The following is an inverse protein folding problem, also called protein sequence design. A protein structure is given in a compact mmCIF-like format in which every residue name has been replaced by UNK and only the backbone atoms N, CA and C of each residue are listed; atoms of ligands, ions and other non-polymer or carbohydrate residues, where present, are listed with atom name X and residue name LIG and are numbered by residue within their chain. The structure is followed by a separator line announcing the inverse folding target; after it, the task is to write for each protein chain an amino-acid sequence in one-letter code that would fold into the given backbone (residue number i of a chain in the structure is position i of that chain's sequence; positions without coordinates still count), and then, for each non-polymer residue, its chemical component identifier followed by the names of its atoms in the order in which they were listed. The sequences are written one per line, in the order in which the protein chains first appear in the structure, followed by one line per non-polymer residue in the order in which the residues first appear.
data_IF_324578848195
#
_entry.id   IF_324578848195
#
_cell.length_a   1.000
_cell.length_b   1.000
_cell.length_c   1.000
_cell.angle_alpha   90.00
_cell.angle_beta   90.00
_cell.angle_gamma   90.00
#
_symmetry.space_group_name_H-M   'P 1'
#
loop_
_entity.id
_entity.type
_entity.pdbx_description
1 polymer ?
#
# COMPACT_ATOMS: atom_id res chain seq x y z
N UNK A 1 1.00 -0.85 0.58
CA UNK A 1 0.09 -2.18 0.60
C UNK A 1 -1.17 -1.90 -0.26
N UNK A 2 -1.34 -3.21 -0.82
CA UNK A 2 -2.64 -3.36 -2.04
C UNK A 2 -2.67 -4.76 -1.98
N UNK A 3 -4.60 -4.89 -2.31
CA UNK A 3 -5.11 -5.99 -2.21
C UNK A 3 -4.67 -6.95 -3.80
N UNK A 4 -3.85 -6.33 -4.92
CA UNK A 4 -3.93 -6.74 -5.80
C UNK A 4 -2.06 -7.61 -6.00
N UNK A 5 -1.87 -8.62 -6.05
CA UNK A 5 -0.85 -9.31 -5.78
C UNK A 5 -0.25 -8.91 -7.07
N UNK A 6 -0.82 -8.81 -8.71
CA UNK A 6 -0.06 -7.79 -9.92
C UNK A 6 0.43 -6.88 -9.59
N UNK A 7 -0.27 -5.85 -8.61
CA UNK A 7 0.41 -4.72 -8.49
C UNK A 7 1.55 -4.40 -7.84
N UNK A 8 1.77 -5.34 -6.46
CA UNK A 8 2.69 -5.68 -5.55
C UNK A 8 3.81 -6.02 -6.82
N UNK A 9 3.70 -7.14 -7.19
CA UNK A 9 4.88 -7.23 -8.18
C UNK A 9 5.22 -6.54 -8.94
N UNK A 10 4.54 -5.93 -9.88
CA UNK A 10 4.59 -4.23 -10.47
C UNK A 10 5.78 -3.66 -9.91
N UNK A 11 5.09 -2.87 -8.10
CA UNK A 11 5.91 -2.35 -7.63
C UNK A 11 7.04 -2.73 -7.38
N UNK A 12 7.23 -3.92 -6.67
CA UNK A 12 8.64 -4.29 -6.70
C UNK A 12 9.76 -4.51 -7.85
N UNK A 13 9.36 -4.76 -9.14
CA UNK A 13 10.00 -4.68 -10.21
C UNK A 13 10.73 -3.21 -10.54
N UNK A 14 9.76 -2.68 -10.17
CA UNK A 14 10.12 -0.92 -10.61
C UNK A 14 11.04 -0.36 -9.41
N UNK A 15 11.02 -1.32 -8.05
CA UNK A 15 12.43 -0.23 -7.34
C UNK A 15 13.54 -1.02 -8.01
N UNK A 16 13.51 -2.05 -8.37
CA UNK A 16 14.87 -3.06 -8.49
C UNK A 16 15.26 -1.91 -9.89
N UNK A 17 14.09 -1.58 -10.63
CA UNK A 17 14.60 -1.01 -11.98
C UNK A 17 15.04 0.62 -12.03
N UNK A 18 14.43 1.65 -10.41
CA UNK A 18 15.10 2.35 -10.62
C UNK A 18 16.11 2.15 -9.06
N UNK A 19 17.12 1.46 -8.99
CA UNK A 19 17.79 1.33 -7.84
C UNK A 19 17.89 1.96 -6.77
N UNK A 20 16.21 1.85 -6.17
CA UNK A 20 16.02 2.14 -4.99
C UNK A 20 16.23 0.64 -3.90
N UNK A 21 16.53 1.00 -3.04
CA UNK A 21 17.17 -0.23 -1.71
C UNK A 21 15.84 -0.88 -1.21
N UNK A 22 15.86 -2.07 -1.58
CA UNK A 22 14.60 -2.47 -1.06
C UNK A 22 14.30 -2.70 0.31
N UNK A 23 15.56 -2.96 1.06
CA UNK A 23 15.30 -2.88 2.43
C UNK A 23 14.79 -1.48 3.47
N UNK A 24 14.50 -0.27 2.38
CA UNK A 24 13.78 0.63 2.58
C UNK A 24 12.24 0.25 2.17
N UNK A 25 11.43 -0.65 1.64
CA UNK A 25 10.33 -0.68 1.39
C UNK A 25 9.86 -2.41 1.74
N UNK A 26 8.40 -1.69 2.15
CA UNK A 26 8.05 -2.97 2.69
C UNK A 26 6.68 -3.27 1.83
N UNK A 27 5.98 -4.63 1.24
CA UNK A 27 5.08 -4.41 0.79
C UNK A 27 4.18 -5.83 0.84
N UNK A 28 2.57 -5.26 1.58
CA UNK A 28 1.82 -6.10 2.24
C UNK A 28 1.00 -6.14 1.30
N UNK A 29 0.46 -7.51 1.19
CA UNK A 29 -0.99 -7.84 0.41
C UNK A 29 -2.07 -8.14 1.13
N UNK A 30 -2.54 -6.90 1.39
CA UNK A 30 -3.95 -6.97 1.99
C UNK A 30 -4.79 -5.43 1.87
N UNK A 31 -5.86 -6.01 2.21
CA UNK A 31 -7.09 -4.24 1.86
C UNK A 31 -6.63 -3.09 2.66
N UNK A 32 -6.56 -2.19 2.07
CA UNK A 32 -5.40 -0.59 2.88
C UNK A 32 -6.44 -0.83 4.01
N UNK A 33 -7.62 -0.56 3.82
CA UNK A 33 -8.99 -0.17 5.36
C UNK A 33 -8.58 -1.07 6.31
N UNK A 34 -8.61 -2.84 6.00
CA UNK A 34 -8.36 -3.61 7.18
C UNK A 34 -7.19 -3.52 8.06
N UNK A 35 -5.67 -2.81 7.09
CA UNK A 35 -4.59 -2.72 7.68
C UNK A 35 -4.17 -1.38 8.09
N UNK A 36 -4.84 -0.67 8.23
CA UNK A 36 -5.15 0.34 8.49
C UNK A 36 -6.10 0.62 9.71
N UNK A 37 -6.93 -0.18 9.95
CA UNK A 37 -7.90 0.00 11.69
C UNK A 37 -6.82 -1.10 12.08
N UNK A 38 -5.99 -2.11 11.98
CA UNK A 38 -5.05 -2.88 12.71
C UNK A 38 -3.94 -2.11 13.02
N UNK A 39 -3.20 -1.79 12.42
CA UNK A 39 -2.06 -0.08 12.55
C UNK A 39 -2.89 0.77 13.30
N UNK A 40 -3.89 1.45 13.62
CA UNK A 40 -4.78 2.08 14.35
C UNK A 40 -4.73 1.38 15.74
N UNK A 41 -5.04 0.03 16.17
CA UNK A 41 -4.84 -0.84 17.36
C UNK A 41 -3.75 -0.67 17.51
N UNK A 42 -2.59 -0.79 16.70
CA UNK A 42 -1.42 -1.18 17.27
C UNK A 42 -0.36 -0.16 17.33
N UNK A 43 -0.96 1.42 17.33
CA UNK A 43 -0.73 2.88 17.64
C UNK A 43 0.55 2.42 16.92
N UNK A 44 0.60 2.12 15.71
CA UNK A 44 1.58 2.17 14.52
C UNK A 44 1.35 3.93 13.79
N UNK A 45 2.06 4.88 13.62
CA UNK A 45 2.55 6.05 13.11
C UNK A 45 3.73 5.93 12.04
N UNK A 46 2.73 7.48 11.29
CA UNK A 46 4.06 7.62 9.76
C UNK A 46 3.79 8.78 9.69
N UNK A 47 5.17 9.69 8.89
CA UNK A 47 5.66 10.91 9.07
C UNK A 47 4.08 11.57 7.70
N UNK A 48 4.16 10.48 6.85
CA UNK A 48 3.02 10.78 5.59
C UNK A 48 2.65 9.50 5.40
N UNK A 49 1.43 9.83 5.02
CA UNK A 49 0.79 8.97 4.70
C UNK A 49 -0.12 9.01 2.98
N UNK A 50 0.32 8.19 1.56
CA UNK A 50 -0.49 8.53 0.77
C UNK A 50 -1.51 7.29 0.44
N UNK A 51 -2.92 7.98 0.34
CA UNK A 51 -3.92 7.26 0.15
C UNK A 51 -4.45 7.48 -0.85
N UNK A 52 -4.62 6.39 -1.90
CA UNK A 52 -5.61 6.03 -3.44
C UNK A 52 -6.71 5.53 -3.12
N UNK A 53 -7.88 6.75 -3.00
CA UNK A 53 -9.57 6.28 -3.15
C UNK A 53 -9.68 5.83 -4.58
N UNK A 54 -10.46 4.91 -4.13
CA UNK A 54 -10.98 4.12 -5.40
C UNK A 54 -11.83 5.14 -5.98
N UNK A 55 -12.40 5.03 -7.28
CA UNK A 55 -13.17 6.02 -7.71
C UNK A 55 -14.38 5.59 -7.38
N UNK A 56 -15.56 6.87 -7.00
CA UNK A 56 -16.64 6.85 -6.46
C UNK A 56 -17.81 5.96 -7.59
N UNK A 57 -17.15 5.13 -7.96
CA UNK A 57 -18.54 4.21 -8.88
C UNK A 57 -19.53 2.76 -8.02
N UNK A 58 -20.73 3.08 -8.18
CA UNK A 58 -21.61 2.27 -7.80
C UNK A 58 -21.61 0.70 -8.18
N UNK A 59 -21.25 0.08 -7.41
CA UNK A 59 -20.80 -1.56 -7.84
C UNK A 59 -19.36 -1.67 -8.76
N UNK A 60 -18.57 -1.81 -8.03
CA UNK A 60 -17.29 -2.77 -8.62
C UNK A 60 -16.50 -2.80 -7.51
N UNK A 61 -15.88 -4.25 -7.11
CA UNK A 61 -15.14 -4.02 -5.89
C UNK A 61 -13.80 -3.17 -5.80
N UNK A 62 -14.06 -3.09 -4.60
CA UNK A 62 -12.63 -1.61 -4.51
C UNK A 62 -11.40 -1.84 -3.91
N UNK A 63 -10.76 -0.86 -5.19
CA UNK A 63 -9.14 -1.51 -4.70
C UNK A 63 -8.76 0.04 -3.58
N UNK A 64 -8.62 -0.17 -2.94
CA UNK A 64 -7.29 0.68 -2.26
C UNK A 64 -6.02 0.26 -1.76
N UNK A 65 -5.33 1.17 -2.67
CA UNK A 65 -3.85 1.52 -2.66
C UNK A 65 -3.73 2.44 -1.72
N UNK A 66 -2.47 1.87 -0.48
CA UNK A 66 -2.04 2.80 0.69
C UNK A 66 -0.31 2.51 -0.16
N UNK A 67 0.45 3.40 0.03
CA UNK A 67 1.72 3.44 0.06
C UNK A 67 2.51 3.89 1.31
N UNK A 68 2.97 3.36 2.06
CA UNK A 68 3.79 3.66 3.39
C UNK A 68 4.96 3.95 2.76
N UNK A 69 5.17 5.13 3.34
CA UNK A 69 6.71 5.36 2.70
C UNK A 69 7.20 5.60 4.58
N UNK A 70 8.36 4.60 4.82
CA UNK A 70 8.98 4.75 6.39
C UNK A 70 10.15 5.07 5.78
N UNK A 71 10.73 6.49 6.98
CA UNK A 71 11.47 7.31 6.25
C UNK A 71 12.38 6.59 7.63
#
# INVERSE_FOLDING_TARGET
VDSSLPALELAKENVVLNNIDPGRISFLKEDATEFMKGALLRNESWDIVIIDPPKLAPSKKVSIMAAIVMF
#
